data_IF_507478892518
#
_entry.id   IF_507478892518
#
_cell.length_a   1.000
_cell.length_b   1.000
_cell.length_c   1.000
_cell.angle_alpha   90.00
_cell.angle_beta   90.00
_cell.angle_gamma   90.00
#
_symmetry.space_group_name_H-M   'P 1'
#
loop_
_entity.id
_entity.type
_entity.pdbx_description
1 polymer ?
#
# COMPACT_ATOMS: atom_id res chain seq x y z
N UNK A 1 -6.96 -26.01 -13.10
CA UNK A 1 -7.96 -25.20 -12.68
C UNK A 1 -8.40 -24.32 -13.55
N UNK A 2 -9.32 -23.56 -14.06
CA UNK A 2 -9.04 -22.46 -14.82
C UNK A 2 -9.03 -21.39 -14.35
N UNK A 3 -8.34 -20.11 -14.49
CA UNK A 3 -8.07 -19.35 -13.84
C UNK A 3 -8.26 -17.75 -14.79
N UNK A 4 -8.09 -16.81 -14.46
CA UNK A 4 -7.67 -15.35 -14.93
C UNK A 4 -7.09 -14.69 -14.15
N UNK A 5 -6.48 -13.60 -14.81
CA UNK A 5 -5.28 -12.76 -14.04
C UNK A 5 -5.83 -10.94 -14.80
N UNK A 6 -5.20 -10.28 -13.59
CA UNK A 6 -5.67 -8.89 -13.88
C UNK A 6 -7.22 -8.16 -13.77
N UNK A 7 -7.28 -7.02 -14.45
CA UNK A 7 -8.85 -6.70 -14.82
C UNK A 7 -8.80 -7.15 -16.10
N UNK A 8 -10.21 -6.57 -16.66
CA UNK A 8 -10.48 -7.00 -18.01
C UNK A 8 -9.72 -6.18 -19.15
N UNK A 9 -8.56 -5.37 -18.76
CA UNK A 9 -7.15 -5.00 -19.72
C UNK A 9 -6.25 -6.46 -19.45
N UNK A 10 -6.68 -6.91 -18.64
CA UNK A 10 -5.32 -8.40 -18.16
C UNK A 10 -4.17 -7.44 -17.10
N UNK A 11 -4.85 -6.10 -16.92
CA UNK A 11 -3.65 -5.21 -15.88
C UNK A 11 -3.83 -5.90 -14.70
N UNK A 12 -2.45 -6.23 -13.99
CA UNK A 12 -2.66 -6.19 -12.37
C UNK A 12 -2.81 -5.27 -11.56
N UNK A 13 -3.04 -5.08 -10.28
CA UNK A 13 -2.71 -3.92 -9.03
C UNK A 13 -1.00 -3.82 -9.35
N UNK A 14 -0.93 -2.50 -9.17
CA UNK A 14 0.69 -2.40 -8.90
C UNK A 14 0.94 -3.45 -7.95
N UNK A 15 2.71 -3.75 -7.92
CA UNK A 15 3.20 -4.73 -7.03
C UNK A 15 4.17 -3.47 -6.56
N UNK A 16 4.68 -3.86 -5.03
CA UNK A 16 5.44 -2.98 -4.01
C UNK A 16 6.60 -3.44 -3.39
N UNK A 17 7.72 -2.95 -3.51
CA UNK A 17 9.41 -3.09 -2.42
C UNK A 17 9.34 -2.67 -1.32
N UNK A 18 8.74 -3.12 -0.18
CA UNK A 18 8.83 -2.77 0.98
C UNK A 18 10.35 -2.18 1.67
N UNK A 19 10.67 -1.48 2.42
CA UNK A 19 11.85 -1.33 3.83
C UNK A 19 11.49 -0.69 4.35
N UNK A 20 12.68 -0.59 4.98
CA UNK A 20 13.03 -0.14 6.56
C UNK A 20 13.90 1.02 6.77
N UNK A 21 13.99 1.93 7.31
CA UNK A 21 14.83 2.69 8.02
C UNK A 21 15.04 2.99 9.44
N UNK A 22 15.87 3.11 10.06
CA UNK A 22 16.42 3.48 11.31
C UNK A 22 17.05 4.64 11.74
N UNK A 23 17.42 5.14 12.64
CA UNK A 23 18.14 6.56 13.41
C UNK A 23 17.31 7.68 12.33
N UNK A 24 16.24 7.04 12.78
CA UNK A 24 15.45 8.44 13.03
C UNK A 24 14.70 9.19 14.09
N UNK A 25 15.59 10.71 14.65
CA UNK A 25 14.83 11.54 15.54
C UNK A 25 13.25 12.13 15.29
N UNK A 26 12.58 11.29 16.09
CA UNK A 26 11.40 11.09 15.98
C UNK A 26 10.61 12.33 16.80
N UNK A 27 11.75 12.71 17.59
CA UNK A 27 11.27 14.48 18.34
C UNK A 27 11.06 15.29 16.75
N UNK A 28 11.90 15.40 16.68
CA UNK A 28 12.48 16.31 15.18
C UNK A 28 11.04 15.95 14.13
N UNK A 29 10.67 14.87 13.84
CA UNK A 29 10.03 14.46 12.84
C UNK A 29 8.56 15.01 13.35
N UNK A 30 8.15 14.62 14.15
CA UNK A 30 6.88 15.01 14.89
C UNK A 30 6.37 16.40 15.00
N UNK A 31 7.81 17.28 15.33
CA UNK A 31 7.78 18.76 15.43
C UNK A 31 7.28 19.31 13.93
N UNK A 32 7.97 18.77 13.06
CA UNK A 32 7.66 18.74 11.66
C UNK A 32 6.70 18.39 11.27
N UNK A 33 5.91 17.09 11.45
CA UNK A 33 4.83 17.26 11.14
C UNK A 33 3.24 17.84 11.80
N UNK A 34 4.11 18.15 12.70
CA UNK A 34 2.52 19.19 13.50
C UNK A 34 2.80 20.40 12.95
N UNK A 35 4.05 21.00 12.31
CA UNK A 35 4.15 22.11 11.91
C UNK A 35 3.31 22.31 10.34
N UNK A 36 2.93 20.63 9.73
CA UNK A 36 2.32 20.68 8.96
C UNK A 36 1.11 20.48 8.92
N UNK A 37 0.30 20.08 10.23
CA UNK A 37 -0.89 20.16 10.33
C UNK A 37 -1.15 18.51 11.55
N UNK A 38 -0.32 17.65 11.07
CA UNK A 38 -0.61 16.36 11.08
C UNK A 38 0.25 16.10 12.65
N UNK A 39 -1.22 15.20 13.99
CA UNK A 39 -1.04 14.96 14.77
C UNK A 39 -0.84 13.63 14.97
N UNK A 40 -0.53 13.17 14.13
CA UNK A 40 -0.13 11.30 13.97
C UNK A 40 1.42 11.02 14.25
N UNK A 41 1.32 10.23 15.64
CA UNK A 41 2.78 10.07 16.03
C UNK A 41 3.51 8.87 15.55
N UNK A 42 2.94 8.01 14.72
CA UNK A 42 3.78 7.26 13.71
C UNK A 42 3.29 6.53 12.60
N UNK A 43 2.99 7.39 11.87
CA UNK A 43 2.36 6.93 10.80
C UNK A 43 2.41 8.22 9.99
N UNK A 44 3.05 8.83 8.19
CA UNK A 44 2.70 9.52 7.51
C UNK A 44 2.43 9.00 6.21
N UNK A 45 1.73 9.84 5.50
CA UNK A 45 1.73 9.42 4.21
C UNK A 45 1.43 10.36 3.18
N UNK A 46 1.16 10.38 1.87
CA UNK A 46 1.18 11.23 1.13
C UNK A 46 -0.12 12.00 1.20
N UNK A 47 -1.19 11.52 1.65
CA UNK A 47 -2.61 12.69 1.71
C UNK A 47 -2.45 13.21 3.67
N UNK A 48 -0.93 12.98 4.12
CA UNK A 48 -0.57 13.78 5.46
C UNK A 48 -0.60 15.27 4.76
N UNK A 49 -1.00 16.15 5.88
CA UNK A 49 -1.14 17.70 5.75
C UNK A 49 0.50 18.10 4.97
N UNK A 50 0.69 18.85 3.91
CA UNK A 50 1.96 19.41 3.53
C UNK A 50 2.79 18.30 2.85
N UNK A 51 2.54 16.83 3.27
CA UNK A 51 3.40 16.00 2.50
C UNK A 51 3.46 16.14 0.74
N UNK A 52 2.19 16.48 0.31
CA UNK A 52 1.92 16.35 -1.43
C UNK A 52 3.02 17.19 -1.68
N UNK A 53 3.16 18.58 -0.94
CA UNK A 53 4.04 19.69 -1.36
C UNK A 53 5.59 19.41 -0.94
N UNK A 54 5.73 18.94 -0.50
CA UNK A 54 6.83 18.22 0.11
C UNK A 54 7.48 17.06 -1.15
N UNK A 55 6.86 15.79 -1.43
CA UNK A 55 6.96 14.93 -2.36
C UNK A 55 7.31 15.84 -3.67
N UNK A 56 6.14 16.68 -4.30
CA UNK A 56 6.06 17.61 -5.48
C UNK A 56 7.82 18.59 -5.76
N UNK A 57 7.78 19.16 -4.47
CA UNK A 57 9.14 19.95 -4.88
C UNK A 57 10.10 19.04 -4.99
N UNK A 58 10.35 17.25 -3.72
CA UNK A 58 11.44 17.11 -4.51
C UNK A 58 11.36 16.00 -5.84
N UNK A 59 10.38 16.27 -6.44
CA UNK A 59 10.16 15.76 -8.10
C UNK A 59 10.97 16.79 -8.55
N UNK A 60 10.39 18.48 -8.62
CA UNK A 60 10.92 19.40 -9.18
C UNK A 60 12.18 19.22 -9.26
N UNK A 61 12.99 19.28 -7.85
CA UNK A 61 14.37 19.54 -7.68
C UNK A 61 14.94 18.52 -8.39
N UNK A 62 14.01 17.00 -9.15
CA UNK A 62 15.19 16.12 -9.56
C UNK A 62 15.02 14.80 -8.78
N UNK A 63 15.07 15.10 -7.75
CA UNK A 63 15.58 13.61 -6.80
C UNK A 63 13.98 12.66 -6.66
N UNK A 64 12.65 12.87 -6.96
CA UNK A 64 12.32 11.72 -7.03
C UNK A 64 11.45 11.45 -8.68
N UNK A 65 11.18 10.76 -9.03
CA UNK A 65 10.38 10.39 -10.47
C UNK A 65 8.75 10.30 -10.17
N UNK A 66 7.83 10.84 -11.37
CA UNK A 66 6.45 10.71 -10.99
C UNK A 66 5.92 9.41 -10.67
N UNK A 67 6.64 8.39 -10.78
CA UNK A 67 6.32 6.91 -10.41
C UNK A 67 6.33 7.11 -8.72
N UNK A 68 7.55 7.62 -8.20
CA UNK A 68 7.98 7.84 -6.75
C UNK A 68 6.78 8.66 -5.87
N UNK A 69 6.08 9.17 -6.76
CA UNK A 69 5.12 10.51 -5.81
C UNK A 69 3.41 9.80 -6.14
N UNK A 70 3.56 8.88 -6.44
CA UNK A 70 1.75 7.99 -6.65
C UNK A 70 1.57 7.81 -5.31
N UNK A 71 2.19 6.92 -4.57
CA UNK A 71 1.94 6.14 -3.37
C UNK A 71 2.80 6.25 -2.44
N UNK A 72 3.29 7.23 -1.28
CA UNK A 72 3.93 6.74 -0.10
C UNK A 72 2.72 6.81 1.18
N UNK A 73 3.64 5.92 1.94
CA UNK A 73 3.26 5.32 2.96
C UNK A 73 4.08 4.95 4.25
N UNK A 74 4.23 4.83 5.28
CA UNK A 74 5.09 5.29 6.40
C UNK A 74 3.91 4.40 7.90
N UNK A 75 4.66 3.67 8.34
CA UNK A 75 4.67 3.55 9.52
C UNK A 75 5.45 2.79 10.73
N UNK A 76 5.30 3.75 11.83
CA UNK A 76 6.24 3.22 13.18
C UNK A 76 6.32 1.90 12.90
N UNK A 77 7.75 1.33 13.66
CA UNK A 77 7.41 0.19 14.34
C UNK A 77 7.79 -0.03 15.57
N UNK A 78 6.28 -1.11 16.33
CA UNK A 78 6.25 -1.66 17.55
C UNK A 78 8.01 -1.72 18.30
N UNK A 79 8.22 -1.56 19.21
CA UNK A 79 9.43 -2.09 19.76
C UNK A 79 11.25 -1.64 19.16
N UNK A 80 11.11 -0.35 17.76
CA UNK A 80 12.01 -0.04 17.52
C UNK A 80 11.77 1.59 17.64
N UNK A 81 12.15 2.36 18.32
CA UNK A 81 11.80 3.94 18.43
C UNK A 81 12.36 4.12 17.97
N UNK A 82 13.49 3.87 16.85
CA UNK A 82 14.22 5.08 15.78
C UNK A 82 14.15 4.10 14.74
N UNK A 83 13.02 3.33 14.51
CA UNK A 83 12.33 3.22 12.91
C UNK A 83 11.45 3.03 12.06
N UNK A 84 11.16 2.91 11.57
CA UNK A 84 9.89 2.97 10.51
C UNK A 84 9.57 2.51 9.01
N UNK A 85 8.82 1.47 8.95
CA UNK A 85 8.80 0.57 7.70
C UNK A 85 8.12 1.11 6.51
N UNK A 86 7.94 1.44 5.36
CA UNK A 86 8.14 2.18 4.33
C UNK A 86 7.01 1.13 3.20
N UNK A 87 5.54 1.40 3.23
CA UNK A 87 4.74 0.91 2.01
C UNK A 87 5.15 1.39 0.98
N UNK A 88 6.03 1.68 0.77
CA UNK A 88 6.04 1.93 -0.76
C UNK A 88 7.70 1.50 -1.27
N UNK A 89 8.22 1.63 -2.46
CA UNK A 89 7.47 2.14 -3.70
C UNK A 89 6.22 1.35 -4.45
N UNK A 90 5.63 1.99 -5.30
CA UNK A 90 4.66 1.20 -5.92
C UNK A 90 5.08 1.40 -6.86
N UNK A 91 4.75 -0.03 -7.93
CA UNK A 91 5.33 -0.65 -9.21
C UNK A 91 4.28 -0.68 -10.30
N UNK A 92 4.28 -0.22 -10.93
CA UNK A 92 3.07 -0.10 -12.20
C UNK A 92 3.39 -1.84 -12.85
N UNK A 93 2.31 -2.12 -13.23
CA UNK A 93 2.01 -3.61 -13.56
C UNK A 93 1.35 -3.37 -15.17
N UNK A 94 1.89 -3.96 -15.95
CA UNK A 94 1.38 -4.49 -17.50
C UNK A 94 0.70 -5.39 -17.75
N UNK A 95 1.52 -5.96 -17.39
CA UNK A 95 1.68 -7.68 -17.61
C UNK A 95 1.56 -9.05 -17.12
N UNK A 96 1.67 -10.20 -16.85
CA UNK A 96 1.24 -11.46 -16.14
C UNK A 96 2.42 -11.13 -15.12
N UNK A 97 2.03 -11.09 -13.66
CA UNK A 97 3.08 -10.36 -12.86
C UNK A 97 3.56 -11.41 -11.88
N UNK A 98 3.64 -13.02 -12.57
CA UNK A 98 4.11 -14.42 -12.07
C UNK A 98 5.39 -14.65 -13.34
N UNK A 99 5.47 -13.71 -14.00
CA UNK A 99 6.93 -14.32 -15.21
C UNK A 99 8.00 -13.80 -14.46
N UNK A 100 9.00 -14.62 -13.96
CA UNK A 100 10.72 -14.12 -13.29
C UNK A 100 11.09 -12.67 -13.81
N UNK A 101 10.95 -12.66 -15.29
CA UNK A 101 11.70 -12.15 -15.99
C UNK A 101 11.20 -10.39 -15.37
N UNK A 102 9.68 -10.28 -15.36
CA UNK A 102 9.14 -9.34 -14.84
C UNK A 102 9.31 -8.65 -13.46
N UNK A 103 9.08 -10.00 -12.65
CA UNK A 103 9.52 -10.16 -11.06
C UNK A 103 11.03 -9.70 -11.13
N UNK A 104 12.52 -10.02 -12.16
CA UNK A 104 13.97 -9.35 -11.53
C UNK A 104 13.58 -7.96 -11.81
N UNK A 105 12.46 -7.35 -12.85
CA UNK A 105 12.69 -6.27 -13.85
C UNK A 105 12.36 -5.07 -12.13
N UNK A 106 11.13 -5.65 -11.92
CA UNK A 106 10.79 -4.63 -10.56
C UNK A 106 11.70 -4.80 -9.49
N UNK A 107 11.87 -6.08 -8.89
CA UNK A 107 13.28 -5.85 -7.72
C UNK A 107 14.07 -5.06 -8.00
N UNK A 108 14.16 -4.88 -9.03
CA UNK A 108 15.63 -3.47 -9.59
C UNK A 108 15.21 -2.35 -9.78
N UNK A 109 13.80 -1.96 -10.26
CA UNK A 109 13.28 -1.37 -10.41
C UNK A 109 12.83 -0.06 -8.83
N UNK A 110 12.42 -1.21 -8.41
CA UNK A 110 12.12 -1.34 -6.57
C UNK A 110 12.94 -0.73 -6.01
N UNK A 111 14.71 -1.42 -6.00
CA UNK A 111 15.47 -1.20 -5.14
C UNK A 111 15.93 0.58 -5.49
N UNK A 112 15.89 0.93 -7.00
CA UNK A 112 16.30 2.18 -7.27
C UNK A 112 15.61 3.31 -7.03
N UNK A 113 14.05 3.13 -6.41
CA UNK A 113 13.21 3.64 -6.23
C UNK A 113 13.03 4.36 -4.23
N UNK A 114 13.82 3.00 -3.87
CA UNK A 114 14.22 3.16 -2.34
C UNK A 114 15.29 3.49 -2.61
N UNK A 115 16.39 3.93 -3.27
CA UNK A 115 17.21 4.66 -3.15
C UNK A 115 17.29 6.21 -3.51
N UNK A 116 16.36 6.45 -4.03
CA UNK A 116 15.77 8.34 -4.57
C UNK A 116 14.97 8.49 -3.19
N UNK A 117 14.22 7.46 -2.92
CA UNK A 117 13.46 8.13 -1.66
C UNK A 117 13.96 7.90 -0.02
N UNK A 118 14.99 7.20 -0.12
CA UNK A 118 15.76 7.31 0.99
C UNK A 118 16.62 8.82 0.99
N UNK A 119 17.34 9.45 -0.22
CA UNK A 119 17.48 10.53 -0.67
C UNK A 119 16.37 11.32 -0.40
N UNK A 120 15.33 11.33 -1.20
CA UNK A 120 14.25 12.54 -0.72
C UNK A 120 13.98 12.58 0.95
N UNK A 121 14.22 11.29 1.72
CA UNK A 121 13.36 11.44 3.20
C UNK A 121 14.62 12.17 3.82
N UNK A 122 15.85 11.73 3.78
CA UNK A 122 17.10 12.89 4.18
C UNK A 122 17.12 13.65 4.04
N UNK A 123 16.80 14.87 2.99
CA UNK A 123 17.19 16.02 2.38
C UNK A 123 15.47 17.27 2.45
N UNK A 124 14.54 16.31 3.04
CA UNK A 124 13.19 16.74 2.51
C UNK A 124 12.48 16.21 4.04
N UNK A 125 12.66 15.97 4.86
CA UNK A 125 12.01 15.52 6.23
C UNK A 125 12.88 15.41 7.66
N UNK A 126 12.35 16.63 7.63
CA UNK A 126 13.29 16.49 9.20
C UNK A 126 13.19 15.97 9.95
N UNK A 127 14.04 15.03 10.66
CA UNK A 127 14.23 14.11 11.43
C UNK A 127 14.57 12.70 11.01
N UNK A 128 15.21 12.55 9.62
CA UNK A 128 15.56 11.48 8.16
C UNK A 128 16.86 11.77 8.19
N UNK A 129 17.91 12.94 8.90
CA UNK A 129 19.01 13.28 7.88
C UNK A 129 19.92 12.16 8.13
N UNK A 130 20.03 11.70 9.35
CA UNK A 130 21.01 10.89 9.51
C UNK A 130 20.01 9.26 9.23
N UNK A 131 19.23 9.09 8.79
CA UNK A 131 18.59 7.91 9.08
C UNK A 131 19.19 7.09 7.60
N UNK A 132 19.34 5.42 7.68
CA UNK A 132 19.84 4.56 7.00
C UNK A 132 18.95 3.98 6.66
N UNK A 133 19.18 2.61 5.92
CA UNK A 133 18.34 1.54 5.31
C UNK A 133 18.59 0.25 6.22
N UNK A 134 17.92 0.17 6.94
CA UNK A 134 18.33 -1.56 7.98
C UNK A 134 17.81 -2.53 7.00
N UNK A 135 16.98 -2.43 5.96
CA UNK A 135 16.11 -4.03 5.03
C UNK A 135 15.52 -3.26 4.16
N UNK A 136 15.44 -4.03 3.19
CA UNK A 136 14.46 -4.43 1.64
C UNK A 136 14.53 -5.42 1.73
N UNK A 137 12.82 -5.84 1.31
CA UNK A 137 12.15 -6.91 1.10
C UNK A 137 13.07 -7.59 0.48
N UNK A 138 12.92 -8.91 0.51
CA UNK A 138 13.70 -10.12 -0.60
C UNK A 138 13.01 -10.04 -1.85
N UNK A 139 11.87 -9.85 -1.69
CA UNK A 139 10.88 -10.25 -2.85
C UNK A 139 9.91 -9.17 -3.00
N UNK A 140 9.33 -8.63 -4.31
CA UNK A 140 8.30 -7.73 -4.55
C UNK A 140 7.41 -8.40 -4.19
N UNK A 141 6.30 -7.69 -3.49
CA UNK A 141 4.79 -7.94 -3.04
C UNK A 141 3.89 -7.30 -4.42
N UNK A 142 3.20 -8.96 -4.88
CA UNK A 142 2.12 -8.88 -5.26
C UNK A 142 0.83 -8.80 -4.88
N UNK A 143 0.18 -8.04 -4.90
CA UNK A 143 -1.11 -7.79 -4.31
C UNK A 143 -2.22 -8.85 -5.19
N UNK A 144 -2.38 -8.83 -6.03
CA UNK A 144 -3.19 -10.14 -6.96
C UNK A 144 -2.25 -10.76 -8.08
N UNK A 145 -2.41 -12.04 -8.50
CA UNK A 145 -1.81 -12.60 -9.83
C UNK A 145 -2.80 -13.40 -10.72
N UNK A 146 -3.05 -14.82 -10.39
CA UNK A 146 -4.32 -15.32 -10.80
C UNK A 146 -5.44 -15.80 -10.30
N UNK A 147 -6.36 -15.74 -10.44
CA UNK A 147 -7.67 -16.05 -9.51
C UNK A 147 -8.47 -16.98 -10.38
N UNK A 148 -8.85 -17.89 -9.66
CA UNK A 148 -9.41 -19.01 -9.81
C UNK A 148 -11.05 -18.65 -10.68
N UNK A 149 -11.24 -19.30 -11.59
CA UNK A 149 -12.60 -19.31 -12.07
C UNK A 149 -13.46 -20.11 -11.10
N UNK A 150 -14.66 -19.75 -9.85
CA UNK A 150 -14.68 -20.23 -9.30
C UNK A 150 -16.55 -20.25 -9.39
N UNK A 151 -17.06 -21.07 -8.39
CA UNK A 151 -18.69 -21.52 -8.53
C UNK A 151 -18.99 -20.35 -8.12
N UNK A 152 -18.44 -19.16 -7.50
CA UNK A 152 -19.49 -18.02 -6.93
C UNK A 152 -17.92 -17.11 -6.67
N UNK A 153 -18.31 -15.85 -7.54
CA UNK A 153 -17.49 -14.71 -7.92
C UNK A 153 -17.88 -13.81 -6.58
N UNK A 154 -16.95 -13.14 -5.09
CA UNK A 154 -17.68 -12.16 -4.33
C UNK A 154 -17.58 -10.89 -4.93
N UNK A 155 -18.75 -10.00 -4.77
CA UNK A 155 -18.93 -8.72 -5.45
C UNK A 155 -18.65 -7.59 -4.63
N UNK A 156 -18.77 -6.50 -4.89
CA UNK A 156 -18.53 -5.20 -4.01
C UNK A 156 -20.40 -4.85 -3.49
N UNK A 157 -21.04 -5.42 -4.25
CA UNK A 157 -22.36 -5.30 -3.60
C UNK A 157 -22.62 -6.66 -2.09
N UNK A 158 -21.70 -7.43 -2.31
CA UNK A 158 -21.74 -8.69 -1.42
C UNK A 158 -20.92 -7.88 -0.12
N UNK A 159 -20.29 -7.00 -0.32
CA UNK A 159 -19.23 -6.35 0.69
C UNK A 159 -19.97 -5.15 1.01
N UNK A 160 -20.27 -4.39 0.47
CA UNK A 160 -21.25 -3.44 1.02
C UNK A 160 -22.73 -3.59 1.76
N UNK A 161 -23.33 -4.86 1.09
CA UNK A 161 -24.77 -5.34 2.14
C UNK A 161 -24.19 -6.23 3.30
N UNK A 162 -22.73 -6.12 3.62
CA UNK A 162 -22.55 -7.36 4.64
C UNK A 162 -22.83 -9.07 4.79
N UNK A 163 -22.64 -9.40 3.65
CA UNK A 163 -23.86 -10.73 3.17
C UNK A 163 -23.10 -11.43 3.91
N UNK A 164 -23.65 -12.43 4.38
CA UNK A 164 -23.26 -13.95 5.29
C UNK A 164 -23.84 -14.82 4.36
N UNK A 165 -22.82 -16.00 4.54
CA UNK A 165 -23.11 -16.85 3.40
C UNK A 165 -23.32 -18.38 4.47
N UNK A 166 -24.14 -19.47 3.95
CA UNK A 166 -24.47 -21.48 4.86
C UNK A 166 -22.75 -21.53 4.66
N UNK A 167 -22.21 -21.06 3.91
CA UNK A 167 -20.52 -21.90 3.75
C UNK A 167 -19.74 -21.14 3.88
N UNK A 168 -19.95 -19.58 4.78
CA UNK A 168 -18.59 -18.72 4.69
C UNK A 168 -17.37 -19.69 5.73
N UNK A 169 -16.27 -19.29 5.26
CA UNK A 169 -15.09 -19.84 5.22
C UNK A 169 -14.24 -18.85 6.49
N UNK A 170 -14.56 -17.37 6.25
CA UNK A 170 -13.66 -16.56 6.97
C UNK A 170 -14.61 -15.05 6.82
N UNK A 171 -14.56 -14.20 7.85
CA UNK A 171 -14.86 -12.60 8.16
C UNK A 171 -13.94 -11.90 7.97
N UNK A 172 -14.19 -10.23 7.47
CA UNK A 172 -13.70 -9.38 7.27
C UNK A 172 -14.23 -8.24 7.15
N UNK A 173 -13.68 -7.11 8.02
CA UNK A 173 -14.78 -5.83 7.89
C UNK A 173 -13.98 -4.55 6.92
N UNK A 174 -12.83 -5.40 6.81
CA UNK A 174 -12.05 -4.72 5.67
C UNK A 174 -12.67 -3.85 4.58
N UNK A 175 -12.27 -2.53 4.06
CA UNK A 175 -13.12 -1.79 3.33
C UNK A 175 -12.33 -2.34 1.73
N UNK A 176 -12.76 -1.99 0.70
CA UNK A 176 -12.85 -2.32 -1.16
C UNK A 176 -11.63 -1.36 -0.97
N UNK A 177 -10.20 -1.84 -1.65
CA UNK A 177 -8.75 -1.47 -1.60
C UNK A 177 -8.19 -1.93 -2.83
N UNK A 178 -8.77 -1.47 -3.78
CA UNK A 178 -8.06 -1.53 -5.30
C UNK A 178 -7.34 -0.46 -5.60
N UNK A 179 -5.97 -0.82 -6.14
CA UNK A 179 -4.86 -0.09 -6.71
C UNK A 179 -4.81 0.39 -8.12
N UNK A 180 -4.46 1.49 -8.25
CA UNK A 180 -3.98 1.16 -10.32
C UNK A 180 -4.90 1.78 -11.18
N UNK A 181 -5.02 1.59 -12.33
CA UNK A 181 -6.27 2.17 -13.52
C UNK A 181 -7.20 2.00 -13.18
N UNK A 182 -8.12 1.41 -12.04
CA UNK A 182 -9.61 1.08 -11.72
C UNK A 182 -9.77 1.31 -9.88
N UNK A 183 -8.30 2.22 -9.88
CA UNK A 183 -8.82 2.94 -8.28
C UNK A 183 -9.92 3.37 -7.51
N UNK A 184 -10.28 2.28 -6.77
CA UNK A 184 -11.57 2.47 -6.34
C UNK A 184 -11.14 1.96 -4.82
N UNK A 185 -10.86 2.69 -4.18
CA UNK A 185 -10.92 3.13 -3.10
C UNK A 185 -12.51 3.82 -2.17
N UNK A 186 -13.56 2.71 -2.25
CA UNK A 186 -14.80 2.89 -1.50
C UNK A 186 -14.29 2.41 0.11
N UNK A 187 -14.45 3.51 0.57
CA UNK A 187 -14.33 3.35 2.46
C UNK A 187 -15.55 2.76 2.37
N UNK A 188 -15.58 1.82 3.12
CA UNK A 188 -16.88 1.21 3.40
C UNK A 188 -17.60 2.30 4.50
N UNK A 189 -18.58 2.73 3.55
CA UNK A 189 -19.48 3.40 4.21
C UNK A 189 -20.35 2.28 5.69
N UNK A 190 -20.28 2.64 6.72
CA UNK A 190 -21.00 1.97 7.65
C UNK A 190 -22.03 2.71 7.99
N UNK A 191 -22.90 1.67 7.19
CA UNK A 191 -24.72 1.49 7.91
C UNK A 191 -24.64 1.60 8.97
N UNK A 192 -25.08 2.88 9.53
CA UNK A 192 -25.13 2.87 11.24
C UNK A 192 -26.37 2.01 11.52
N UNK A 193 -27.66 1.98 10.76
CA UNK A 193 -28.67 1.09 11.17
C UNK A 193 -28.48 -0.28 10.92
N UNK A 194 -26.71 -1.03 11.13
CA UNK A 194 -26.33 -2.10 11.23
C UNK A 194 -25.40 -2.14 12.70
N UNK A 195 -25.88 -2.99 13.75
CA UNK A 195 -25.07 -3.45 14.62
C UNK A 195 -23.14 -3.43 14.38
N UNK A 196 -22.84 -2.96 15.16
CA UNK A 196 -21.32 -2.97 14.91
C UNK A 196 -20.82 -4.77 15.30
N UNK A 197 -21.42 -5.32 15.73
CA UNK A 197 -20.88 -6.66 15.62
C UNK A 197 -21.28 -7.43 14.79
N UNK A 198 -22.23 -6.77 13.58
CA UNK A 198 -22.46 -7.33 12.48
C UNK A 198 -21.97 -6.68 11.24
N UNK A 199 -21.34 -5.54 10.95
CA UNK A 199 -20.27 -4.54 10.33
C UNK A 199 -19.63 -6.03 9.80
N UNK A 200 -19.64 -6.88 9.34
CA UNK A 200 -18.44 -7.35 8.52
C UNK A 200 -19.38 -8.30 7.23
N UNK A 201 -18.41 -8.41 6.09
CA UNK A 201 -19.02 -9.86 5.52
C UNK A 201 -18.25 -10.87 5.69
N UNK A 202 -18.56 -12.41 4.48
CA UNK A 202 -18.08 -12.79 4.90
C UNK A 202 -17.39 -13.46 3.45
N UNK A 203 -16.79 -14.45 3.05
CA UNK A 203 -16.04 -15.62 2.24
C UNK A 203 -16.94 -16.78 1.63
N UNK A 204 -17.50 -16.70 1.07
CA UNK A 204 -17.95 -18.18 1.18
C UNK A 204 -17.07 -19.39 0.30
N UNK A 205 -16.90 -20.44 0.87
CA UNK A 205 -16.16 -21.80 0.01
C UNK A 205 -16.60 -21.76 -0.88
N UNK A 206 -17.45 -21.51 -1.93
CA UNK A 206 -17.28 -21.53 -3.36
C UNK A 206 -16.52 -20.43 -3.94
N UNK A 207 -16.07 -19.79 -3.40
CA UNK A 207 -14.92 -18.75 -3.93
C UNK A 207 -13.71 -19.38 -3.94
N UNK A 208 -13.54 -20.31 -3.49
CA UNK A 208 -12.33 -21.42 -3.63
C UNK A 208 -12.35 -22.54 -4.73
N UNK A 209 -13.54 -22.97 -5.47
CA UNK A 209 -13.54 -24.66 -5.94
C UNK A 209 -14.45 -23.50 -7.46
#
# INVERSE_FOLDING_TARGET
VPYESGNHNRVNQPVSLRFEMAGIDFDRFHASMRSLGNNAHKYFAMNTAGMKEVLQKAHDDGVLTGQDICYFQAFGIPGRPDAMNFNCPELATKVDVVDPAFMTQKQIEGKKAILRLRTFLRRYVPGFENAYITEIAQLVGFRESRRIVSEYVLTIQDILAYRKFPDGIAASHYPVDVHGEDDVSLGLRYDESVPKNERYWEVPFRTMV
#
